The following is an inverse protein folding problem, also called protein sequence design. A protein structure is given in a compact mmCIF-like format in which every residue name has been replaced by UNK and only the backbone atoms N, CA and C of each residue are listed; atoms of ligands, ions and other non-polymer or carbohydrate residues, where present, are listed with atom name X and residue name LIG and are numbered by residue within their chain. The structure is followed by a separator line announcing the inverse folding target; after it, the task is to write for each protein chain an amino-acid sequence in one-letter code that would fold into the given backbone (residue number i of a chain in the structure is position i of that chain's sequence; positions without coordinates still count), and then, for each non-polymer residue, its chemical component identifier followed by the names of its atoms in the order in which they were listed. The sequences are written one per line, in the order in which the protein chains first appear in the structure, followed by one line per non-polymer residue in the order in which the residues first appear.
data_IF_360695547702
#
_entry.id   IF_360695547702
#
_cell.length_a   1.000
_cell.length_b   1.000
_cell.length_c   1.000
_cell.angle_alpha   90.00
_cell.angle_beta   90.00
_cell.angle_gamma   90.00
#
_symmetry.space_group_name_H-M   'P 1'
#
loop_
_entity.id
_entity.type
_entity.pdbx_description
1 polymer ?
#
# COMPACT_ATOMS: atom_id res chain seq x y z
N UNK A 1 33.06 -9.11 -24.98
CA UNK A 1 31.69 -8.19 -24.56
C UNK A 1 31.50 -8.92 -23.32
N UNK A 2 31.58 -8.80 -22.17
CA UNK A 2 31.06 -9.26 -20.98
C UNK A 2 29.58 -9.55 -21.23
N UNK A 3 29.32 -10.31 -20.90
CA UNK A 3 28.16 -10.62 -20.56
C UNK A 3 28.03 -9.83 -19.29
N UNK A 4 27.15 -9.30 -18.86
CA UNK A 4 26.35 -8.40 -17.67
C UNK A 4 25.51 -9.66 -16.97
N UNK A 5 26.00 -9.72 -15.55
CA UNK A 5 24.98 -11.22 -15.12
C UNK A 5 23.81 -10.49 -14.98
N UNK A 6 23.14 -11.75 -16.21
CA UNK A 6 21.45 -11.32 -15.57
C UNK A 6 21.72 -12.09 -14.34
N UNK A 7 20.22 -10.59 -13.61
CA UNK A 7 19.60 -10.95 -12.16
C UNK A 7 18.38 -11.71 -12.71
N UNK A 8 18.74 -12.75 -11.43
CA UNK A 8 18.41 -14.18 -11.72
C UNK A 8 17.17 -14.05 -12.00
N UNK A 9 16.16 -14.68 -13.04
CA UNK A 9 15.57 -14.98 -13.70
C UNK A 9 13.96 -14.38 -12.32
N UNK A 10 13.72 -14.42 -11.18
CA UNK A 10 12.47 -14.40 -10.08
C UNK A 10 13.27 -13.11 -9.15
N UNK A 11 14.66 -12.58 -9.39
CA UNK A 11 14.55 -11.14 -9.07
C UNK A 11 13.26 -10.07 -8.26
N UNK A 12 12.71 -10.00 -9.15
CA UNK A 12 11.08 -9.42 -9.17
C UNK A 12 10.60 -10.15 -7.96
N UNK A 13 10.78 -11.05 -7.50
CA UNK A 13 9.55 -11.73 -6.83
C UNK A 13 9.81 -11.10 -5.40
N UNK A 14 10.75 -11.23 -4.45
CA UNK A 14 11.16 -10.20 -3.07
C UNK A 14 10.31 -8.48 -3.22
N UNK A 15 10.56 -7.75 -4.50
CA UNK A 15 9.85 -6.85 -5.14
C UNK A 15 8.47 -6.93 -5.12
N UNK A 16 7.94 -7.31 -5.91
CA UNK A 16 6.05 -7.83 -5.70
C UNK A 16 5.52 -8.17 -5.06
N UNK A 17 6.38 -8.70 -3.22
CA UNK A 17 6.01 -9.10 -2.35
C UNK A 17 6.14 -8.26 -1.36
N UNK A 18 7.39 -7.59 -1.66
CA UNK A 18 7.33 -5.94 -0.85
C UNK A 18 6.18 -5.10 -1.20
N UNK A 19 5.97 -4.75 -2.47
CA UNK A 19 5.14 -3.52 -2.92
C UNK A 19 3.16 -4.13 -2.14
N UNK A 20 3.20 -5.85 -2.71
CA UNK A 20 1.52 -6.05 -2.36
C UNK A 20 1.37 -6.00 -0.71
N UNK A 21 2.39 -6.70 -0.01
CA UNK A 21 2.57 -6.78 1.61
C UNK A 21 2.33 -4.92 1.98
N UNK A 22 2.68 -4.03 1.38
CA UNK A 22 2.95 -2.81 1.45
C UNK A 22 1.68 -1.86 1.67
N UNK A 23 1.21 -2.18 0.79
CA UNK A 23 0.27 -2.01 0.00
C UNK A 23 -1.16 -2.36 0.87
N UNK A 24 -1.00 -3.87 1.34
CA UNK A 24 -2.66 -4.44 1.62
C UNK A 24 -2.02 -4.17 3.08
N UNK A 25 -1.07 -4.84 3.75
CA UNK A 25 -0.85 -4.08 5.01
C UNK A 25 -0.46 -3.26 5.66
N UNK A 26 0.71 -2.62 5.56
CA UNK A 26 1.14 -1.32 5.94
C UNK A 26 0.33 0.13 5.47
N UNK A 27 -0.61 -0.24 4.55
CA UNK A 27 -1.50 1.09 4.04
C UNK A 27 -2.48 0.72 4.24
N UNK A 28 -3.37 0.16 3.29
CA UNK A 28 -4.55 -0.19 3.13
C UNK A 28 -5.47 -0.92 4.68
N UNK A 29 -4.77 -1.81 5.68
CA UNK A 29 -5.19 -2.39 6.88
C UNK A 29 -4.85 -0.66 8.07
N UNK A 30 -3.59 -0.43 8.03
CA UNK A 30 -3.79 0.64 8.32
C UNK A 30 -4.87 1.44 8.38
N UNK A 31 -4.95 2.59 7.61
CA UNK A 31 -6.26 3.35 7.13
C UNK A 31 -8.01 2.69 7.16
N UNK A 32 -7.86 1.08 6.73
CA UNK A 32 -8.97 0.91 6.98
C UNK A 32 -9.15 0.74 8.96
N UNK A 33 -8.57 -0.43 9.78
CA UNK A 33 -8.30 -0.42 10.82
C UNK A 33 -8.61 1.32 11.65
N UNK A 34 -7.56 1.59 11.14
CA UNK A 34 -7.33 3.24 11.95
C UNK A 34 -8.74 4.65 12.06
N UNK A 35 -8.33 4.41 10.81
CA UNK A 35 -9.53 5.32 10.49
C UNK A 35 -11.35 5.51 10.39
N UNK A 36 -11.21 4.38 9.70
CA UNK A 36 -12.13 3.54 9.05
C UNK A 36 -13.37 3.11 10.52
N UNK A 37 -12.57 1.97 11.32
CA UNK A 37 -13.00 1.48 12.59
C UNK A 37 -12.95 1.75 13.75
N UNK A 38 -11.87 2.63 14.23
CA UNK A 38 -11.22 2.64 15.56
C UNK A 38 -11.24 4.18 15.58
N UNK A 39 -11.23 4.94 15.07
CA UNK A 39 -11.03 6.69 14.90
C UNK A 39 -12.91 7.05 14.69
N UNK A 40 -13.11 5.77 13.34
CA UNK A 40 -14.70 6.72 12.77
C UNK A 40 -14.21 7.64 12.19
N UNK A 41 -13.35 8.88 11.67
CA UNK A 41 -13.15 9.67 11.12
C UNK A 41 -13.92 9.48 9.81
N UNK A 42 -13.91 8.64 9.06
CA UNK A 42 -14.86 8.04 7.84
C UNK A 42 -15.13 6.73 7.78
N UNK A 43 -15.70 6.28 6.64
CA UNK A 43 -16.08 4.90 6.53
C UNK A 43 -16.03 4.92 4.76
N UNK A 44 -15.98 4.01 4.28
CA UNK A 44 -15.80 4.06 2.73
C UNK A 44 -16.71 4.81 2.08
N UNK A 45 -18.21 4.83 1.91
CA UNK A 45 -18.64 5.88 1.15
C UNK A 45 -19.17 7.13 1.83
N UNK A 46 -18.91 7.01 3.20
CA UNK A 46 -19.30 8.61 4.20
C UNK A 46 -20.22 10.23 3.27
N UNK A 47 -19.19 10.41 2.64
CA UNK A 47 -19.94 11.84 1.62
C UNK A 47 -20.61 11.44 1.00
N UNK A 48 -21.03 10.05 -0.21
CA UNK A 48 -22.23 10.03 -0.36
C UNK A 48 -23.32 9.36 0.24
N UNK A 49 -23.01 8.55 1.73
CA UNK A 49 -24.09 7.99 2.27
C UNK A 49 -23.29 8.03 3.71
N UNK A 50 -23.93 9.70 3.91
CA UNK A 50 -23.83 10.07 5.76
C UNK A 50 -24.17 8.53 6.36
N UNK A 51 -23.49 8.11 7.48
CA UNK A 51 -23.84 7.12 8.14
C UNK A 51 -24.41 7.60 9.75
N UNK A 52 -25.48 8.34 9.20
CA UNK A 52 -27.18 8.92 9.84
C UNK A 52 -28.16 7.98 10.08
N UNK A 53 -28.66 7.08 9.58
CA UNK A 53 -29.47 5.97 9.76
C UNK A 53 -28.86 4.34 8.94
N UNK A 54 -29.61 3.86 9.36
CA UNK A 54 -29.15 2.16 9.58
C UNK A 54 -28.83 1.59 8.33
N UNK A 55 -29.84 2.43 7.05
CA UNK A 55 -29.24 1.89 5.74
C UNK A 55 -28.05 1.92 5.14
N UNK A 56 -27.83 3.28 5.65
CA UNK A 56 -26.73 3.74 5.27
C UNK A 56 -25.11 3.22 5.89
N UNK A 57 -25.40 3.27 7.28
CA UNK A 57 -24.21 2.78 7.96
C UNK A 57 -24.29 1.22 7.66
N UNK A 58 -25.34 0.31 7.12
CA UNK A 58 -25.23 -0.87 6.60
C UNK A 58 -24.24 -0.63 4.77
N UNK A 59 -24.61 0.16 4.25
CA UNK A 59 -23.84 0.59 3.02
C UNK A 59 -22.46 0.70 3.59
N UNK A 60 -21.77 1.65 4.61
CA UNK A 60 -20.53 1.79 4.81
C UNK A 60 -20.17 0.80 5.49
N UNK A 61 -20.75 -0.29 6.15
CA UNK A 61 -20.03 -1.27 6.62
C UNK A 61 -19.73 -2.61 5.37
N UNK A 62 -20.47 -2.63 4.36
CA UNK A 62 -20.14 -3.06 3.26
C UNK A 62 -18.93 -2.85 2.52
N UNK A 63 -18.91 -1.59 2.33
CA UNK A 63 -17.69 -0.71 1.95
C UNK A 63 -16.82 -1.37 2.33
N UNK A 64 -16.79 -0.52 3.49
CA UNK A 64 -15.50 -1.13 4.52
C UNK A 64 -15.19 -2.56 4.24
N UNK A 65 -16.04 -3.73 4.83
CA UNK A 65 -15.93 -4.58 4.28
C UNK A 65 -15.27 -5.67 3.19
N UNK A 66 -15.64 -4.62 2.05
CA UNK A 66 -14.83 -4.77 0.61
C UNK A 66 -13.29 -4.42 0.60
N UNK A 67 -13.41 -3.07 1.05
CA UNK A 67 -12.12 -2.65 1.17
C UNK A 67 -11.00 -3.33 1.90
N UNK A 68 -11.29 -4.34 3.17
CA UNK A 68 -10.71 -5.13 4.07
C UNK A 68 -10.17 -6.21 3.14
N UNK A 69 -11.32 -6.84 2.33
CA UNK A 69 -11.27 -8.29 1.62
C UNK A 69 -10.03 -7.80 0.71
N UNK A 70 -10.12 -6.64 -0.42
CA UNK A 70 -9.28 -5.84 -1.21
C UNK A 70 -7.73 -6.59 -0.60
N UNK A 71 -7.79 -5.51 0.77
CA UNK A 71 -6.27 -5.35 1.41
C UNK A 71 -5.78 -6.53 1.53
N UNK A 72 -6.60 -7.58 2.38
CA UNK A 72 -6.55 -8.96 2.85
C UNK A 72 -6.08 -9.74 1.84
N UNK A 73 -6.53 -9.55 0.55
CA UNK A 73 -6.21 -10.25 -1.12
C UNK A 73 -4.69 -10.12 -1.42
N UNK A 74 -4.42 -8.43 -1.55
CA UNK A 74 -3.03 -8.25 -1.63
C UNK A 74 -2.00 -8.45 -0.94
N UNK A 75 -2.23 -8.96 0.34
CA UNK A 75 -1.15 -9.17 1.90
C UNK A 75 -1.33 -10.44 1.51
N UNK A 76 -2.09 -11.32 1.48
CA UNK A 76 -2.29 -13.01 1.22
C UNK A 76 -1.44 -12.91 0.28
N UNK A 77 -1.38 -12.57 -1.28
CA UNK A 77 -0.79 -12.81 -2.49
C UNK A 77 0.47 -12.63 -2.21
N UNK A 78 0.47 -11.17 -1.76
CA UNK A 78 2.16 -10.84 -1.26
C UNK A 78 2.98 -12.17 0.16
N UNK A 79 2.35 -12.44 0.45
CA UNK A 79 3.21 -13.45 1.99
C UNK A 79 3.17 -14.56 1.00
N UNK A 80 2.40 -14.68 0.05
CA UNK A 80 2.77 -16.20 -1.08
C UNK A 80 3.79 -16.10 -1.83
N UNK A 81 4.02 -14.84 -2.46
CA UNK A 81 5.30 -14.27 -3.18
C UNK A 81 6.30 -14.09 -2.59
N UNK A 82 6.42 -14.02 -0.85
CA UNK A 82 7.47 -13.68 -0.30
C UNK A 82 7.96 -15.41 0.10
N UNK A 83 7.05 -15.97 0.33
CA UNK A 83 7.38 -17.44 0.40
C UNK A 83 8.08 -18.17 -0.43
N UNK A 84 7.46 -18.28 -2.04
CA UNK A 84 8.25 -18.64 -3.22
C UNK A 84 9.41 -17.75 -3.35
N UNK A 85 9.93 -16.31 -2.94
CA UNK A 85 10.66 -16.39 -2.74
C UNK A 85 12.09 -16.99 -1.95
N UNK A 86 11.43 -17.39 -0.74
CA UNK A 86 12.26 -18.04 0.30
C UNK A 86 13.15 -19.41 -0.32
N UNK A 87 11.75 -20.28 -1.10
CA UNK A 87 12.38 -21.59 -1.39
C UNK A 87 13.96 -21.52 -2.93
N UNK A 88 14.02 -20.12 -3.35
CA UNK A 88 14.85 -19.67 -4.36
C UNK A 88 16.03 -19.20 -4.09
N UNK A 89 17.76 -19.88 -4.36
CA UNK A 89 18.50 -19.34 -4.50
C UNK A 89 18.90 -18.01 -5.66
N UNK A 90 18.28 -18.21 -6.58
CA UNK A 90 18.77 -17.14 -7.92
C UNK A 90 17.50 -15.50 -7.10
N UNK A 91 17.37 -15.61 -6.26
CA UNK A 91 16.63 -14.40 -5.40
C UNK A 91 17.40 -13.74 -4.12
N UNK A 92 17.65 -12.17 -4.76
CA UNK A 92 18.89 -11.83 -3.97
C UNK A 92 18.05 -11.06 -2.46
N UNK A 93 18.24 -12.06 -1.27
CA UNK A 93 17.74 -11.42 -0.36
C UNK A 93 18.08 -10.67 0.61
N UNK A 94 17.61 -9.24 0.66
CA UNK A 94 18.05 -7.75 1.20
C UNK A 94 16.97 -7.55 1.64
N UNK A 95 17.36 -6.91 3.27
CA UNK A 95 16.52 -5.96 3.74
C UNK A 95 15.87 -4.96 3.53
N UNK A 96 17.22 -4.71 2.40
CA UNK A 96 17.01 -2.74 1.69
C UNK A 96 15.72 -3.38 0.74
N UNK A 97 16.21 -4.17 -0.48
CA UNK A 97 14.92 -5.12 -1.38
C UNK A 97 13.33 -4.47 -0.60
N UNK A 98 13.30 -5.91 0.02
CA UNK A 98 12.37 -6.06 0.69
C UNK A 98 11.47 -4.96 1.36
N UNK A 99 12.17 -3.72 2.86
CA UNK A 99 11.32 -3.26 3.36
C UNK A 99 11.38 -1.88 2.38
N UNK A 100 12.43 -1.38 1.11
CA UNK A 100 12.21 -0.54 0.00
C UNK A 100 10.63 -0.58 -0.44
N UNK A 101 10.57 -1.93 -0.90
CA UNK A 101 9.24 -1.96 -1.75
C UNK A 101 8.36 -2.11 -0.69
N UNK A 102 8.16 -2.77 0.77
CA UNK A 102 7.19 -2.14 1.37
C UNK A 102 6.61 -0.93 1.50
N UNK A 103 7.75 0.24 1.84
CA UNK A 103 7.57 0.87 1.61
C UNK A 103 6.81 2.22 0.56
N UNK A 104 7.31 1.97 -0.48
CA UNK A 104 6.79 2.03 -2.18
C UNK A 104 5.12 1.27 -2.53
N UNK A 105 5.23 0.10 -1.86
CA UNK A 105 3.92 -0.54 -1.92
C UNK A 105 2.89 0.47 -1.29
N UNK A 106 3.15 0.84 0.35
CA UNK A 106 2.65 1.25 1.04
C UNK A 106 2.21 3.08 0.45
N UNK A 107 3.43 3.62 0.23
CA UNK A 107 2.99 5.03 -0.29
C UNK A 107 2.34 4.89 -1.95
N UNK A 108 2.51 4.04 -2.80
CA UNK A 108 1.66 4.33 -3.49
C UNK A 108 0.38 3.80 -3.62
N UNK A 109 0.05 2.78 -2.34
CA UNK A 109 -1.57 2.75 -2.40
C UNK A 109 -2.00 3.63 -1.93
N UNK A 110 -1.07 4.48 -0.81
CA UNK A 110 -2.01 5.84 -0.17
C UNK A 110 -2.41 6.90 -1.02
N UNK A 111 -1.49 7.21 -2.09
CA UNK A 111 -1.41 8.08 -3.45
C UNK A 111 -2.84 7.89 -4.04
N UNK A 112 -2.08 6.39 -4.93
CA UNK A 112 -4.05 5.98 -5.23
C UNK A 112 -5.39 6.38 -4.97
N UNK A 113 -5.30 5.45 -3.72
CA UNK A 113 -6.29 6.11 -2.91
C UNK A 113 -6.94 7.36 -2.85
N UNK A 114 -5.82 8.07 -1.63
CA UNK A 114 -6.53 9.40 -2.03
C UNK A 114 -7.03 10.38 -3.17
N UNK A 115 -5.89 9.47 -4.08
CA UNK A 115 -6.36 10.45 -5.51
C UNK A 115 -7.51 10.19 -5.87
N UNK A 116 -8.10 8.77 -6.50
CA UNK A 116 -9.20 7.88 -6.13
C UNK A 116 -10.61 8.74 -5.35
N UNK A 117 -10.45 8.07 -4.70
CA UNK A 117 -11.44 8.07 -3.46
C UNK A 117 -11.72 9.25 -3.18
N UNK A 118 -10.76 10.10 -2.56
CA UNK A 118 -11.02 11.49 -2.04
C UNK A 118 -11.15 12.46 -3.14
N UNK A 119 -10.04 12.57 -3.98
CA UNK A 119 -10.53 13.60 -4.83
C UNK A 119 -10.90 13.93 -5.99
N UNK A 120 -11.19 12.32 -7.07
CA UNK A 120 -11.73 12.07 -7.93
C UNK A 120 -13.23 11.70 -7.87
N UNK A 121 -13.82 11.10 -7.18
CA UNK A 121 -14.41 9.94 -7.03
C UNK A 121 -15.62 10.87 -5.49
N UNK A 122 -14.92 11.75 -4.58
CA UNK A 122 -15.00 12.25 -3.34
C UNK A 122 -15.99 11.52 -2.75
N UNK A 123 -15.85 10.08 -2.67
CA UNK A 123 -16.68 9.21 -2.29
C UNK A 123 -16.70 9.39 -0.13
N UNK A 124 -15.10 9.63 0.53
CA UNK A 124 -14.80 9.36 1.39
C UNK A 124 -13.87 10.96 1.24
N UNK A 125 -13.67 11.13 2.77
CA UNK A 125 -12.31 11.79 3.21
C UNK A 125 -11.49 11.38 3.81
N UNK A 126 -10.03 11.56 4.14
CA UNK A 126 -9.23 11.28 5.24
C UNK A 126 -10.10 11.65 6.81
N UNK A 127 -10.76 13.03 6.76
CA UNK A 127 -11.32 13.52 7.84
C UNK A 127 -12.35 14.82 7.65
N UNK A 128 -13.48 14.55 7.53
CA UNK A 128 -14.55 15.54 7.00
C UNK A 128 -14.89 16.37 8.10
N UNK A 129 -14.98 17.80 7.56
CA UNK A 129 -15.39 18.79 8.19
C UNK A 129 -14.51 20.27 7.50
N UNK A 130 -13.75 21.03 8.62
CA UNK A 130 -13.27 22.21 8.26
C UNK A 130 -12.42 22.41 7.85
N UNK A 131 -11.34 21.39 7.84
CA UNK A 131 -9.99 21.23 7.83
C UNK A 131 -9.93 19.77 6.72
N UNK A 132 -11.18 19.34 5.94
CA UNK A 132 -10.97 18.15 5.07
C UNK A 132 -9.70 18.19 4.03
N UNK A 133 -9.65 19.15 3.64
CA UNK A 133 -8.56 19.63 2.35
C UNK A 133 -7.46 18.87 2.99
N UNK A 134 -6.94 19.87 3.94
CA UNK A 134 -5.81 19.55 4.91
C UNK A 134 -5.55 18.80 4.89
N UNK A 135 -6.30 17.80 5.87
CA UNK A 135 -6.32 16.35 5.85
C UNK A 135 -6.14 15.09 4.60
N UNK A 136 -6.93 15.35 3.68
CA UNK A 136 -6.40 15.11 2.42
C UNK A 136 -5.37 15.09 1.58
N UNK A 137 -4.16 16.27 1.61
CA UNK A 137 -3.27 16.61 1.46
C UNK A 137 -2.39 16.44 1.94
N UNK A 138 -2.31 15.97 3.69
CA UNK A 138 -1.40 15.84 3.86
C UNK A 138 -1.45 14.01 3.79
N UNK A 139 -2.66 13.43 3.99
CA UNK A 139 -2.62 12.00 3.50
C UNK A 139 -2.18 11.60 2.22
N UNK A 140 -1.96 12.40 1.72
CA UNK A 140 -1.30 12.49 0.17
C UNK A 140 0.08 12.50 -0.10
N UNK A 141 0.63 13.58 0.31
CA UNK A 141 2.10 13.93 0.94
C UNK A 141 3.11 13.04 1.97
N UNK A 142 2.57 12.26 3.04
CA UNK A 142 2.66 11.09 3.89
C UNK A 142 3.01 9.80 2.20
N UNK A 143 1.75 9.62 1.57
CA UNK A 143 1.94 8.47 0.42
C UNK A 143 3.25 8.63 -0.28
N UNK A 144 3.46 10.10 -0.66
CA UNK A 144 4.40 10.36 -1.70
C UNK A 144 6.32 10.24 -1.04
N UNK A 145 6.13 10.75 0.38
CA UNK A 145 7.04 10.22 1.20
C UNK A 145 7.47 9.24 1.14
N UNK A 146 6.19 8.37 1.31
CA UNK A 146 6.56 7.29 1.60
C UNK A 146 7.18 6.32 0.52
N UNK A 147 6.52 6.60 -0.68
CA UNK A 147 7.05 6.06 -1.92
C UNK A 147 8.04 6.62 -2.33
N UNK A 148 8.57 7.57 -2.33
CA UNK A 148 10.06 8.41 -2.39
C UNK A 148 11.09 7.80 -1.84
N UNK A 149 10.86 7.28 -0.33
CA UNK A 149 11.71 6.78 0.58
C UNK A 149 12.25 5.69 -0.06
N UNK A 150 11.15 4.57 -0.31
CA UNK A 150 10.63 3.07 -0.47
C UNK A 150 11.68 3.08 -2.09
N UNK A 151 11.40 4.09 -2.63
CA UNK A 151 12.21 3.76 -3.76
C UNK A 151 13.74 4.17 -3.81
N UNK A 152 14.11 5.14 -3.31
CA UNK A 152 15.78 5.31 -2.81
C UNK A 152 15.63 3.87 -2.34
N UNK A 153 15.27 3.63 -0.96
CA UNK A 153 16.04 2.50 -0.64
C UNK A 153 15.89 1.33 -1.38
N UNK A 154 15.25 0.75 -2.17
CA UNK A 154 15.04 -0.13 -2.99
C UNK A 154 16.11 0.14 -4.41
N UNK A 155 16.21 1.04 -4.74
CA UNK A 155 17.06 1.43 -5.94
C UNK A 155 18.96 0.96 -5.07
N UNK A 156 18.74 1.27 -4.09
CA UNK A 156 20.09 1.28 -3.14
C UNK A 156 20.23 -0.39 -3.22
N UNK A 157 19.28 -0.87 -2.63
CA UNK A 157 19.44 -2.59 -2.17
C UNK A 157 19.77 -3.12 -3.60
N UNK A 158 19.06 -2.64 -4.80
CA UNK A 158 19.18 -3.54 -6.29
C UNK A 158 20.51 -3.21 -6.32
N UNK A 159 21.47 -1.89 -5.91
CA UNK A 159 22.45 -2.09 -6.55
C UNK A 159 24.03 -2.38 -5.80
N UNK A 160 23.17 -2.54 -4.68
CA UNK A 160 24.34 -3.37 -3.78
C UNK A 160 23.94 -5.03 -3.88
N UNK A 161 22.86 -5.36 -4.22
CA UNK A 161 23.04 -6.76 -4.83
C UNK A 161 23.42 -7.15 -5.90
N UNK A 162 23.35 -6.43 -7.24
CA UNK A 162 24.10 -7.00 -8.25
C UNK A 162 25.49 -6.13 -8.29
N UNK A 163 26.33 -5.69 -7.12
CA UNK A 163 27.69 -5.40 -7.17
C UNK A 163 28.52 -7.01 -6.18
N UNK A 164 27.70 -7.80 -6.04
CA UNK A 164 28.00 -9.07 -5.16
C UNK A 164 27.82 -10.11 -6.22
N UNK A 165 27.42 -10.17 -7.15
CA UNK A 165 27.38 -10.88 -8.18
C UNK A 165 28.35 -11.26 -9.44
#
# INVERSE_FOLDING_TARGET
MESQPELGKHSGLLVAAGLLIGAGLLAGFVDGILFHEILQWHHMVTSVRPATNLSNLQANTLGDGLFHLGTWTLTVIGIVLLWRAGGRSDVPWSPKIFGGSLLLGAGLFDCIEGLIDHQILGIHHVKPGPNQLAWDIGFLTLGAILALVGWIILQKGQKEASSQT
#
